data_IF_063527455162
#
_entry.id   IF_063527455162
#
_cell.length_a   1.000
_cell.length_b   1.000
_cell.length_c   1.000
_cell.angle_alpha   90.00
_cell.angle_beta   90.00
_cell.angle_gamma   90.00
#
_symmetry.space_group_name_H-M   'P 1'
#
loop_
_entity.id
_entity.type
_entity.pdbx_description
1 polymer ?
#
# COMPACT_ATOMS: atom_id res chain seq x y z
N UNK A 1 1.02 1.50 -12.42
CA UNK A 1 1.38 0.94 -12.92
C UNK A 1 0.69 0.50 -13.96
N UNK A 2 1.66 -0.91 -14.99
CA UNK A 2 1.20 -0.95 -16.31
C UNK A 2 0.19 -2.32 -16.06
N UNK A 3 -0.52 -2.68 -17.21
CA UNK A 3 -1.79 -3.91 -17.36
C UNK A 3 -0.58 -5.58 -16.60
N UNK A 4 0.75 -4.94 -17.35
CA UNK A 4 1.57 -6.49 -17.11
C UNK A 4 2.11 -6.66 -15.34
N UNK A 5 2.60 -5.41 -14.85
CA UNK A 5 2.60 -5.38 -13.53
C UNK A 5 0.93 -5.94 -12.86
N UNK A 6 0.33 -5.12 -13.33
CA UNK A 6 -1.00 -6.11 -12.68
C UNK A 6 -1.14 -7.37 -12.64
N UNK A 7 -0.93 -8.44 -13.97
CA UNK A 7 -1.04 -9.27 -14.10
C UNK A 7 -0.05 -10.14 -13.66
N UNK A 8 1.14 -9.70 -13.34
CA UNK A 8 2.30 -10.74 -12.45
C UNK A 8 1.91 -10.73 -11.31
N UNK A 9 1.36 -9.83 -10.19
CA UNK A 9 1.15 -9.11 -8.98
C UNK A 9 0.21 -10.41 -8.85
N UNK A 10 -1.12 -10.62 -10.16
CA UNK A 10 -1.94 -11.78 -9.54
C UNK A 10 -1.51 -13.01 -10.04
N UNK A 11 -0.79 -13.27 -10.61
CA UNK A 11 -0.18 -14.53 -10.77
C UNK A 11 0.71 -14.98 -9.12
N UNK A 12 0.88 -14.16 -9.15
CA UNK A 12 2.56 -14.46 -7.66
C UNK A 12 1.59 -13.92 -6.42
N UNK A 13 0.17 -13.76 -6.28
CA UNK A 13 -0.11 -13.52 -4.94
C UNK A 13 -1.77 -12.97 -5.51
N UNK A 14 -2.69 -14.14 -4.85
CA UNK A 14 -3.61 -14.45 -5.41
C UNK A 14 -4.91 -13.38 -4.56
N UNK A 15 -3.88 -13.12 -3.60
CA UNK A 15 -4.72 -11.93 -2.54
C UNK A 15 -4.31 -10.51 -2.19
N UNK A 16 -3.38 -10.03 -3.77
CA UNK A 16 -3.31 -8.52 -4.02
C UNK A 16 -4.22 -7.97 -4.40
N UNK A 17 -4.28 -6.63 -3.62
CA UNK A 17 -5.05 -5.46 -4.07
C UNK A 17 -4.29 -4.38 -4.99
N UNK A 18 -4.71 -3.85 -5.89
CA UNK A 18 -3.84 -2.92 -6.59
C UNK A 18 -5.11 -1.32 -6.58
N UNK A 19 -4.01 -0.38 -6.14
CA UNK A 19 -5.10 0.66 -6.37
C UNK A 19 -4.79 1.75 -7.29
N UNK A 20 -5.58 2.06 -8.29
CA UNK A 20 -4.89 2.86 -9.21
C UNK A 20 -6.10 3.87 -9.93
N UNK A 21 -7.11 4.05 -8.65
CA UNK A 21 -7.46 5.20 -8.62
C UNK A 21 -8.30 5.39 -7.08
N UNK A 22 -8.72 7.20 -7.02
CA UNK A 22 -9.34 7.26 -5.65
C UNK A 22 -10.43 6.32 -5.62
N UNK A 23 -11.14 5.80 -6.34
CA UNK A 23 -12.65 5.42 -6.13
C UNK A 23 -12.87 3.90 -6.14
N UNK A 24 -11.47 3.53 -6.02
CA UNK A 24 -11.25 1.56 -5.70
C UNK A 24 -12.72 1.13 -6.77
N UNK A 25 -12.51 0.90 -7.53
CA UNK A 25 -13.19 -0.38 -8.59
C UNK A 25 -12.04 -1.52 -8.47
N UNK A 26 -12.04 -2.06 -7.57
CA UNK A 26 -12.01 -3.59 -6.64
C UNK A 26 -12.07 -4.34 -7.51
N UNK A 27 -11.70 -5.01 -8.88
CA UNK A 27 -12.06 -6.10 -9.44
C UNK A 27 -11.69 -7.47 -8.68
N UNK A 28 -12.54 -8.19 -7.72
CA UNK A 28 -12.05 -9.14 -7.41
C UNK A 28 -13.11 -10.05 -8.34
N UNK A 29 -12.21 -10.49 -8.50
CA UNK A 29 -13.19 -12.09 -9.60
C UNK A 29 -13.49 -12.98 -7.94
N UNK A 30 -14.77 -12.88 -7.90
CA UNK A 30 -15.42 -13.85 -6.88
C UNK A 30 -16.31 -14.58 -7.04
N UNK A 31 -16.76 -15.72 -7.49
CA UNK A 31 -18.08 -16.28 -7.90
C UNK A 31 -18.32 -16.60 -6.33
N UNK A 32 -19.36 -15.59 -6.03
CA UNK A 32 -20.04 -15.95 -4.96
C UNK A 32 -20.16 -16.25 -3.42
N UNK A 33 -18.85 -15.46 -2.86
CA UNK A 33 -18.52 -15.70 -1.48
C UNK A 33 -17.61 -14.85 -0.74
N UNK A 34 -17.89 -14.04 0.45
CA UNK A 34 -17.24 -13.21 1.42
C UNK A 34 -15.90 -13.08 0.67
N UNK A 35 -15.60 -11.70 0.19
CA UNK A 35 -14.43 -11.21 0.50
C UNK A 35 -13.71 -11.29 1.04
N UNK A 36 -12.38 -12.21 1.00
CA UNK A 36 -11.71 -12.61 1.87
C UNK A 36 -10.55 -11.35 2.00
N UNK A 37 -9.88 -11.15 3.26
CA UNK A 37 -9.12 -10.31 3.86
C UNK A 37 -7.79 -10.28 2.60
N UNK A 38 -7.47 -9.33 2.00
CA UNK A 38 -6.37 -8.93 1.23
C UNK A 38 -4.80 -9.02 2.17
N UNK A 39 -3.82 -10.01 1.62
CA UNK A 39 -2.55 -9.77 2.40
C UNK A 39 -1.81 -8.73 2.21
N UNK A 40 -2.10 -8.15 0.48
CA UNK A 40 -1.02 -7.03 -0.02
C UNK A 40 -2.19 -6.04 -0.73
N UNK A 41 -2.14 -5.22 -0.60
CA UNK A 41 -2.56 -3.75 -1.26
C UNK A 41 -1.15 -3.03 -1.84
N UNK A 42 -1.57 -2.37 -3.04
CA UNK A 42 -0.28 -1.78 -3.84
C UNK A 42 -0.85 -0.40 -4.11
N UNK A 43 -0.21 0.57 -3.69
CA UNK A 43 -0.48 1.91 -4.40
C UNK A 43 0.15 2.20 -5.31
N UNK A 44 -0.73 1.82 -6.78
CA UNK A 44 -0.11 2.25 -7.96
C UNK A 44 0.43 3.62 -8.46
N UNK A 45 1.35 3.57 -8.92
CA UNK A 45 2.04 4.77 -9.65
C UNK A 45 1.27 6.39 -9.99
N UNK A 46 0.33 5.58 -10.42
CA UNK A 46 -1.25 6.77 -10.76
C UNK A 46 -1.51 7.51 -9.96
N UNK A 47 -1.51 7.72 -8.63
CA UNK A 47 -2.32 8.03 -7.24
C UNK A 47 -1.06 8.71 -7.10
N UNK A 48 -1.36 10.01 -7.11
CA UNK A 48 -0.39 11.47 -6.76
C UNK A 48 -0.21 11.52 -5.17
N UNK A 49 0.85 11.65 -4.93
CA UNK A 49 0.98 11.61 -3.42
C UNK A 49 0.59 11.88 -1.99
N UNK A 50 -0.27 13.26 -2.48
CA UNK A 50 -1.26 13.78 -1.66
C UNK A 50 -2.68 12.90 -1.14
N UNK A 51 -2.70 11.89 -2.18
CA UNK A 51 -3.81 10.81 -1.70
C UNK A 51 -3.26 9.49 -0.68
N UNK A 52 -2.23 9.29 -0.75
CA UNK A 52 -1.58 8.24 0.03
C UNK A 52 -2.30 7.74 1.20
N UNK A 53 -1.96 8.63 2.24
CA UNK A 53 -2.77 9.31 3.15
C UNK A 53 -4.25 8.55 3.60
N UNK A 54 -5.14 9.21 2.60
CA UNK A 54 -6.68 8.28 2.55
C UNK A 54 -6.65 7.41 2.05
N UNK A 55 -5.62 6.59 1.11
CA UNK A 55 -5.96 5.44 0.76
C UNK A 55 -5.32 4.31 1.61
N UNK A 56 -3.93 4.88 2.50
CA UNK A 56 -3.49 3.93 3.39
C UNK A 56 -3.93 3.71 4.76
N UNK A 57 -5.15 4.74 4.98
CA UNK A 57 -5.87 5.05 6.01
C UNK A 57 -7.15 4.24 6.28
N UNK A 58 -7.84 3.60 5.07
CA UNK A 58 -9.20 3.23 5.12
C UNK A 58 -8.88 1.56 5.58
N UNK A 59 -10.44 1.74 6.81
CA UNK A 59 -10.47 0.00 7.21
C UNK A 59 -9.82 -1.01 6.82
N UNK A 60 -10.01 -1.05 5.26
CA UNK A 60 -10.22 -2.57 4.18
C UNK A 60 -8.44 -2.30 3.78
N UNK A 61 -7.27 -1.58 4.26
CA UNK A 61 -5.91 -1.55 4.77
C UNK A 61 -5.27 -2.30 5.84
N UNK A 62 -6.49 -2.33 6.54
CA UNK A 62 -5.52 -2.35 8.28
C UNK A 62 -4.87 -4.28 8.65
N UNK A 63 -5.63 -4.75 7.38
CA UNK A 63 -5.47 -6.22 7.63
C UNK A 63 -4.25 -6.85 6.52
N UNK A 64 -3.91 -5.91 5.90
CA UNK A 64 -3.34 -6.01 4.56
C UNK A 64 -1.58 -5.36 4.82
N UNK A 65 -0.59 -6.16 4.35
CA UNK A 65 0.74 -5.14 3.88
C UNK A 65 0.57 -3.97 2.73
N UNK A 66 0.86 -2.81 3.34
CA UNK A 66 0.58 -1.60 2.05
C UNK A 66 1.81 -1.32 1.31
N UNK A 67 1.62 -1.26 0.00
CA UNK A 67 3.11 -1.09 -1.03
C UNK A 67 2.61 0.25 -1.78
N UNK A 68 4.07 1.03 -1.56
CA UNK A 68 3.55 2.58 -1.97
C UNK A 68 4.79 2.52 -2.75
N UNK A 69 4.76 3.28 -4.36
CA UNK A 69 5.67 3.19 -5.53
C UNK A 69 6.38 4.58 -5.38
N UNK A 70 7.55 4.82 -5.35
CA UNK A 70 7.95 6.27 -5.34
C UNK A 70 8.01 6.90 -4.46
N UNK A 71 8.44 6.62 -3.06
CA UNK A 71 8.08 7.65 -1.61
C UNK A 71 9.34 8.29 -2.02
N UNK A 72 10.18 8.13 -2.47
CA UNK A 72 11.36 9.22 -2.66
C UNK A 72 11.56 10.13 -4.14
N UNK A 73 10.36 9.67 -5.10
CA UNK A 73 10.79 10.18 -6.52
C UNK A 73 10.41 11.79 -6.71
N UNK A 74 9.93 12.24 -5.55
CA UNK A 74 10.08 13.96 -5.08
C UNK A 74 9.80 14.14 -4.02
N UNK A 75 9.96 15.58 -3.51
CA UNK A 75 9.88 15.83 -2.29
C UNK A 75 8.47 16.06 -1.86
N UNK A 76 7.43 16.54 -2.71
CA UNK A 76 6.55 16.15 -2.52
C UNK A 76 5.86 14.43 -1.85
N UNK A 77 6.62 13.74 -3.01
CA UNK A 77 6.37 12.13 -2.38
C UNK A 77 7.02 11.88 -0.98
N UNK A 78 8.24 12.55 -0.69
CA UNK A 78 8.78 12.04 0.57
C UNK A 78 8.00 13.03 1.45
N UNK A 79 7.65 14.20 1.47
CA UNK A 79 7.18 14.79 2.22
C UNK A 79 5.04 13.63 2.78
N UNK A 80 4.71 13.15 1.84
CA UNK A 80 3.22 12.37 1.88
C UNK A 80 4.13 10.86 2.25
N UNK A 81 4.84 10.53 1.96
CA UNK A 81 5.37 9.06 2.57
C UNK A 81 5.95 9.51 4.14
N UNK A 82 6.28 10.41 4.97
CA UNK A 82 6.03 11.15 6.10
C UNK A 82 5.34 11.24 6.77
N UNK A 83 4.04 11.51 5.62
CA UNK A 83 2.68 12.04 6.52
C UNK A 83 1.89 10.57 6.33
N UNK A 84 2.48 9.72 6.22
CA UNK A 84 1.85 8.28 5.64
C UNK A 84 2.43 7.47 7.56
N UNK A 85 3.97 7.67 7.61
CA UNK A 85 4.18 7.09 8.77
C UNK A 85 4.01 7.19 10.27
N UNK A 86 3.14 9.00 10.26
CA UNK A 86 2.85 9.49 10.78
C UNK A 86 1.07 9.08 11.43
N UNK A 87 0.50 8.29 10.40
CA UNK A 87 -0.81 7.67 10.80
C UNK A 87 -0.71 6.81 12.28
N UNK A 88 -1.26 6.79 12.68
CA UNK A 88 -1.89 6.26 14.06
C UNK A 88 -1.97 4.21 13.11
N UNK A 89 -2.68 4.62 12.42
CA UNK A 89 -2.37 2.87 11.47
C UNK A 89 -1.68 2.27 10.66
N UNK A 90 -0.26 2.88 11.05
CA UNK A 90 0.97 2.68 10.26
C UNK A 90 1.99 2.34 11.80
N UNK A 91 1.65 1.02 11.94
CA UNK A 91 2.83 0.52 13.22
C UNK A 91 4.15 0.57 12.62
N UNK A 92 4.30 -0.51 11.18
CA UNK A 92 6.01 -0.77 11.23
C UNK A 92 5.62 -0.24 9.75
N UNK A 93 6.71 0.62 9.32
CA UNK A 93 7.38 0.87 8.27
C UNK A 93 8.30 0.81 7.41
N UNK A 94 8.67 0.61 6.46
CA UNK A 94 9.92 0.30 5.59
C UNK A 94 10.06 1.12 4.40
N UNK A 95 11.47 1.66 4.21
CA UNK A 95 11.59 2.76 3.60
C UNK A 95 12.93 2.12 3.17
N UNK A 96 12.40 1.36 1.49
CA UNK A 96 13.47 0.97 0.93
C UNK A 96 13.98 1.73 -0.10
N UNK A 97 13.97 2.94 -0.40
CA UNK A 97 14.42 4.26 -1.47
C UNK A 97 13.05 4.12 -2.57
N UNK A 98 12.43 3.17 -3.36
CA UNK A 98 11.91 3.45 -4.14
C UNK A 98 10.76 2.88 -3.76
N UNK A 99 10.74 2.23 -2.41
CA UNK A 99 9.56 1.35 -1.90
C UNK A 99 8.97 1.89 -0.42
N UNK A 100 7.92 2.28 -0.21
CA UNK A 100 7.43 2.30 1.39
C UNK A 100 6.53 0.72 1.59
N UNK A 101 6.59 0.27 2.44
CA UNK A 101 5.76 -0.94 3.47
C UNK A 101 5.21 -0.03 4.47
N UNK A 102 4.11 -0.72 4.26
CA UNK A 102 3.10 -0.44 5.78
C UNK A 102 2.52 -1.32 6.24
N UNK A 103 3.16 -1.52 7.86
CA UNK A 103 2.32 -3.27 8.36
C UNK A 103 1.16 -1.92 9.16
N UNK A 104 0.26 -2.91 9.32
CA UNK A 104 -0.78 -2.32 10.48
C UNK A 104 -0.92 -2.97 11.93
N UNK A 105 -0.27 -3.66 12.26
CA UNK A 105 -0.37 -5.12 13.14
C UNK A 105 0.16 -3.97 14.34
N UNK A 106 -0.89 -3.96 15.28
CA UNK A 106 -0.82 -2.96 16.56
C UNK A 106 -1.14 -3.65 17.53
N UNK A 107 -0.83 -5.23 17.35
CA UNK A 107 0.36 -5.89 18.75
C UNK A 107 1.31 -5.26 18.56
N UNK A 108 2.03 -4.88 17.46
CA UNK A 108 3.68 -4.65 17.30
C UNK A 108 3.85 -2.94 18.19
N UNK A 109 4.98 -3.12 18.34
CA UNK A 109 5.51 -1.57 19.08
C UNK A 109 5.57 -0.60 17.63
N UNK A 110 5.23 0.20 17.63
CA UNK A 110 5.93 1.48 15.98
C UNK A 110 7.19 1.75 15.88
N UNK A 111 7.08 1.34 14.57
CA UNK A 111 8.94 0.90 13.95
C UNK A 111 8.84 2.04 12.80
N UNK A 112 9.61 2.45 12.48
CA UNK A 112 10.18 3.40 11.05
C UNK A 112 11.30 2.66 10.71
N UNK A 113 11.53 1.97 9.71
CA UNK A 113 12.91 1.28 9.45
C UNK A 113 13.42 2.17 8.12
N UNK A 114 15.07 2.37 8.17
CA UNK A 114 15.49 2.87 6.19
C UNK A 114 16.54 1.94 6.31
N UNK A 115 15.94 0.71 4.90
CA UNK A 115 16.73 -0.41 4.85
C UNK A 115 17.94 0.30 3.79
N UNK A 116 19.14 -0.02 4.41
CA UNK A 116 20.54 0.12 3.79
C UNK A 116 20.83 -0.87 3.01
N UNK A 117 21.37 -1.10 1.66
CA UNK A 117 22.04 -2.58 1.47
C UNK A 117 23.15 -2.19 0.68
#
# INVERSE_FOLDING_TARGET
MSEAETAYLAAGCRSAAVCQDLFWKVRVRENGGFVRQKELMVVGRGIAPRHWTAVVSRPSTRCSVCLLFGIRASKAALQAWNDVKRLPEAVVTFDLYDYGLVFYDRSKQRQDYIVNF
#
